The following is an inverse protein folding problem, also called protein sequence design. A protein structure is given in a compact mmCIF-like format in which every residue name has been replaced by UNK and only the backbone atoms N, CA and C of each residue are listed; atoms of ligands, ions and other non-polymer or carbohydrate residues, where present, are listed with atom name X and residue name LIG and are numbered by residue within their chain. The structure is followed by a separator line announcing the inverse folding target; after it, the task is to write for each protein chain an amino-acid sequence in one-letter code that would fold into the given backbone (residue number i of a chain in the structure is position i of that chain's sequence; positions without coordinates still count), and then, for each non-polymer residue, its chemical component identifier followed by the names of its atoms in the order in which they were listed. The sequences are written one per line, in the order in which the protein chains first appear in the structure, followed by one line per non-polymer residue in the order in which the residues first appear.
data_IF_130060225552
#
_entry.id   IF_130060225552
#
_cell.length_a   1.000
_cell.length_b   1.000
_cell.length_c   1.000
_cell.angle_alpha   90.00
_cell.angle_beta   90.00
_cell.angle_gamma   90.00
#
_symmetry.space_group_name_H-M   'P 1'
#
loop_
_entity.id
_entity.type
_entity.pdbx_description
1 polymer ?
#
# COMPACT_ATOMS: atom_id res chain seq x y z
N UNK A 1 12.12 6.71 16.87
CA UNK A 1 13.25 6.76 15.86
C UNK A 1 12.86 8.34 15.20
N UNK A 2 14.30 8.42 14.05
CA UNK A 2 13.59 9.87 13.26
C UNK A 2 12.88 9.73 12.50
N UNK A 3 12.03 10.41 11.56
CA UNK A 3 11.28 10.95 10.47
C UNK A 3 11.94 9.66 9.06
N UNK A 4 13.22 10.37 8.74
CA UNK A 4 13.69 9.66 7.52
C UNK A 4 14.06 8.38 8.19
N UNK A 5 14.65 7.50 9.23
CA UNK A 5 15.06 6.24 9.58
C UNK A 5 13.46 5.54 9.54
N UNK A 6 12.50 6.16 10.28
CA UNK A 6 11.24 4.63 9.22
C UNK A 6 11.15 4.51 7.90
N UNK A 7 11.56 4.97 7.03
CA UNK A 7 11.70 5.04 5.79
C UNK A 7 12.91 4.11 5.49
N UNK A 8 13.78 3.76 6.08
CA UNK A 8 14.90 3.57 5.57
C UNK A 8 15.19 1.64 5.72
N UNK A 9 13.64 1.35 6.46
CA UNK A 9 14.06 -0.20 6.37
C UNK A 9 13.94 -0.72 4.63
N UNK A 10 14.69 -2.29 5.09
CA UNK A 10 14.08 -2.64 4.07
C UNK A 10 12.69 -3.60 3.94
N UNK A 11 12.07 -4.09 5.15
CA UNK A 11 10.95 -4.61 4.97
C UNK A 11 10.06 -4.02 6.01
N UNK A 12 8.42 -3.79 5.73
CA UNK A 12 8.06 -3.79 6.70
C UNK A 12 6.72 -4.64 6.75
N UNK A 13 5.71 -4.76 8.02
CA UNK A 13 4.46 -5.88 7.98
C UNK A 13 3.62 -4.58 8.20
N UNK A 14 2.51 -4.19 7.11
CA UNK A 14 1.35 -4.10 7.66
C UNK A 14 0.59 -4.57 8.03
N UNK A 15 -0.14 -4.17 9.46
CA UNK A 15 -1.21 -5.28 10.03
C UNK A 15 -2.36 -4.19 10.01
N UNK A 16 -3.41 -4.71 9.69
CA UNK A 16 -4.86 -4.11 9.66
C UNK A 16 -5.54 -4.41 10.53
N UNK A 17 -5.80 -3.80 11.95
CA UNK A 17 -6.61 -4.22 12.97
C UNK A 17 -8.03 -4.07 12.58
N UNK A 18 -9.36 -4.88 12.27
CA UNK A 18 -10.59 -3.92 12.16
C UNK A 18 -11.71 -3.84 13.42
N UNK A 19 -11.62 -2.72 13.73
CA UNK A 19 -12.54 -2.31 14.80
C UNK A 19 -13.99 -1.88 14.75
N UNK A 20 -14.91 -2.89 15.22
CA UNK A 20 -16.42 -2.91 14.93
C UNK A 20 -16.36 -1.34 14.77
N UNK A 21 -16.36 -1.07 15.85
CA UNK A 21 -16.78 0.43 16.59
C UNK A 21 -16.21 1.55 16.27
N UNK A 22 -14.85 1.53 16.18
CA UNK A 22 -14.13 2.83 15.76
C UNK A 22 -13.55 3.25 14.77
N UNK A 23 -13.33 1.71 13.66
CA UNK A 23 -12.84 1.91 11.88
C UNK A 23 -11.61 0.94 12.00
N UNK A 24 -11.08 1.21 10.78
CA UNK A 24 -10.13 0.20 10.72
C UNK A 24 -8.55 1.15 11.08
N UNK A 25 -7.68 0.19 11.41
CA UNK A 25 -6.07 0.43 11.99
C UNK A 25 -5.51 -0.26 11.20
N UNK A 26 -4.30 0.97 10.60
CA UNK A 26 -2.99 0.24 10.76
C UNK A 26 -1.74 0.53 11.21
N UNK A 27 -0.78 -0.67 11.85
CA UNK A 27 0.01 -0.55 12.32
C UNK A 27 0.87 -1.43 11.30
N UNK A 28 2.26 -0.17 11.23
CA UNK A 28 3.41 -0.70 10.19
C UNK A 28 4.42 -0.94 11.13
N UNK A 29 4.94 -2.34 10.76
CA UNK A 29 6.46 -2.66 11.41
C UNK A 29 7.23 -3.17 10.89
N UNK A 30 8.28 -2.51 11.56
CA UNK A 30 9.84 -2.78 10.80
C UNK A 30 10.26 -4.45 11.35
N UNK A 31 11.15 -4.62 10.09
CA UNK A 31 12.11 -6.20 10.37
C UNK A 31 12.32 -6.26 11.79
N UNK A 32 12.69 -5.29 12.74
CA UNK A 32 13.13 -5.60 13.63
C UNK A 32 11.87 -5.67 14.70
N UNK A 33 10.44 -5.68 14.23
CA UNK A 33 8.95 -5.56 15.25
C UNK A 33 8.74 -4.25 15.67
N UNK A 34 9.38 -2.86 15.43
CA UNK A 34 9.55 -1.75 15.77
C UNK A 34 7.94 -0.96 15.63
N UNK A 35 7.51 -0.47 15.67
CA UNK A 35 6.26 0.72 15.01
C UNK A 35 6.91 1.02 14.82
N UNK A 36 6.95 1.40 12.92
CA UNK A 36 7.61 2.33 12.08
C UNK A 36 6.40 3.45 11.77
N UNK A 37 4.83 3.30 11.71
CA UNK A 37 4.34 3.83 11.00
C UNK A 37 2.64 3.02 11.80
N UNK A 38 1.50 4.28 12.47
CA UNK A 38 0.71 4.13 13.03
C UNK A 38 -0.61 5.04 11.80
N UNK A 39 -1.98 4.18 11.78
CA UNK A 39 -3.15 5.00 11.03
C UNK A 39 -4.10 4.71 11.81
N UNK A 40 -5.18 5.76 11.85
CA UNK A 40 -6.56 5.26 12.56
C UNK A 40 -7.63 6.01 11.64
N UNK A 41 -7.89 4.75 10.77
CA UNK A 41 -9.31 5.09 9.40
C UNK A 41 -10.33 5.20 10.23
N UNK A 42 -10.53 6.83 10.61
CA UNK A 42 -12.29 6.71 10.71
C UNK A 42 -13.23 6.46 9.73
N UNK A 43 -14.37 6.01 10.29
CA UNK A 43 -15.24 5.06 9.43
C UNK A 43 -15.69 6.28 8.28
N UNK A 44 -15.47 7.35 8.35
CA UNK A 44 -16.57 8.39 7.47
C UNK A 44 -15.75 9.47 7.20
N UNK A 45 -14.33 9.23 6.89
CA UNK A 45 -13.25 10.04 5.96
C UNK A 45 -12.63 9.14 4.81
N UNK A 46 -13.53 7.74 4.57
CA UNK A 46 -13.36 6.89 3.49
C UNK A 46 -12.74 7.41 2.31
N UNK A 47 -11.78 7.02 2.26
CA UNK A 47 -10.82 7.42 0.40
C UNK A 47 -10.44 8.16 0.49
N UNK A 48 -10.64 9.10 1.01
CA UNK A 48 -9.86 10.69 0.55
C UNK A 48 -8.26 10.90 1.53
N UNK A 49 -8.29 10.28 2.38
CA UNK A 49 -7.45 11.27 3.57
C UNK A 49 -6.93 9.92 4.33
N UNK A 50 -5.84 9.15 4.03
CA UNK A 50 -5.31 8.78 4.83
C UNK A 50 -4.05 9.15 5.58
N UNK A 51 -3.65 9.13 6.81
CA UNK A 51 -2.45 9.68 7.88
C UNK A 51 -2.05 8.79 8.25
N UNK A 52 -0.45 8.53 7.96
CA UNK A 52 0.52 7.96 9.11
C UNK A 52 1.07 8.97 9.84
N UNK A 53 1.42 8.07 10.95
CA UNK A 53 1.48 8.98 12.68
C UNK A 53 2.67 8.28 12.94
N UNK A 54 3.40 8.94 13.57
CA UNK A 54 4.66 8.03 14.36
C UNK A 54 4.06 7.03 15.20
N UNK A 55 3.01 7.10 15.90
CA UNK A 55 2.37 5.98 16.71
C UNK A 55 1.17 6.15 16.79
N UNK A 56 0.05 5.66 17.80
CA UNK A 56 -1.30 5.60 18.20
C UNK A 56 -1.64 6.95 18.76
N UNK A 57 -0.66 8.10 19.23
CA UNK A 57 -0.95 9.46 19.90
C UNK A 57 -1.45 10.29 18.87
N UNK A 58 -1.02 9.68 17.54
CA UNK A 58 -1.69 10.64 16.39
C UNK A 58 -0.98 12.21 16.67
N UNK A 59 0.42 12.60 17.24
CA UNK A 59 0.77 13.89 17.45
C UNK A 59 1.46 14.47 15.97
N UNK A 60 2.19 13.70 15.83
CA UNK A 60 3.30 13.87 14.79
C UNK A 60 2.62 12.55 13.35
N UNK A 61 2.38 13.71 12.70
CA UNK A 61 1.91 13.31 11.29
C UNK A 61 2.84 13.04 10.41
N UNK A 62 3.29 11.75 9.80
CA UNK A 62 4.18 11.74 8.78
C UNK A 62 4.38 11.67 7.53
N UNK A 63 3.31 11.47 7.38
CA UNK A 63 2.98 10.62 5.20
C UNK A 63 1.23 10.83 5.57
N UNK A 64 1.02 11.57 4.32
CA UNK A 64 -0.63 12.16 3.96
C UNK A 64 -0.79 11.26 2.24
N UNK A 65 -1.81 10.03 2.36
CA UNK A 65 -2.10 9.85 1.42
C UNK A 65 -3.69 10.60 0.89
N UNK A 66 -3.65 11.36 -0.04
CA UNK A 66 -5.11 11.50 -0.62
C UNK A 66 -5.38 11.60 -2.09
N UNK A 67 -7.11 11.57 -1.97
CA UNK A 67 -7.48 11.48 -3.38
C UNK A 67 -7.37 13.00 -4.49
N UNK A 68 -6.88 13.05 -5.49
CA UNK A 68 -6.76 14.00 -5.98
C UNK A 68 -8.23 14.73 -6.67
N UNK A 69 -8.62 15.76 -6.63
CA UNK A 69 -10.18 16.33 -7.00
C UNK A 69 -10.26 15.55 -8.16
N UNK A 70 -12.12 15.59 -8.07
CA UNK A 70 -12.36 14.62 -8.83
C UNK A 70 -12.99 14.69 -10.56
N UNK A 71 -11.99 16.02 -10.30
CA UNK A 71 -12.10 16.14 -11.93
C UNK A 71 -11.18 15.59 -12.85
N UNK A 72 -9.78 14.98 -12.55
CA UNK A 72 -8.53 14.53 -13.76
C UNK A 72 -8.30 13.36 -13.67
N UNK A 73 -8.61 12.44 -12.72
CA UNK A 73 -8.25 11.16 -12.43
C UNK A 73 -8.52 10.03 -11.37
N UNK A 74 -9.89 9.55 -11.61
CA UNK A 74 -10.16 8.59 -11.33
C UNK A 74 -9.31 7.61 -10.98
N UNK A 75 -9.25 7.03 -9.44
CA UNK A 75 -8.40 6.48 -8.88
C UNK A 75 -6.29 6.74 -8.66
N UNK A 76 -6.34 7.91 -8.34
CA UNK A 76 -5.06 8.69 -8.06
C UNK A 76 -5.10 8.98 -6.79
N UNK A 77 -3.95 8.96 -6.22
CA UNK A 77 -3.70 8.85 -4.63
C UNK A 77 -2.45 10.19 -4.86
N UNK A 78 -2.37 10.68 -4.15
CA UNK A 78 -1.17 11.43 -3.90
C UNK A 78 -0.68 11.34 -2.43
N UNK A 79 0.95 11.22 -2.54
CA UNK A 79 1.54 10.62 -1.26
C UNK A 79 2.45 12.02 -0.78
N UNK A 80 2.11 12.77 0.43
CA UNK A 80 3.07 13.81 0.64
C UNK A 80 3.70 13.08 1.83
N UNK A 81 4.80 13.80 2.15
CA UNK A 81 5.68 13.61 3.52
C UNK A 81 5.20 15.01 4.34
N UNK A 82 4.53 14.83 5.23
CA UNK A 82 4.20 15.46 5.91
C UNK A 82 5.05 16.63 7.07
N UNK A 83 6.54 16.07 6.84
CA UNK A 83 7.07 16.32 8.48
C UNK A 83 8.14 18.00 7.22
N UNK A 84 8.72 17.38 5.84
CA UNK A 84 8.93 18.18 4.73
C UNK A 84 8.28 18.86 3.66
N UNK A 85 6.71 18.65 4.14
CA UNK A 85 5.84 19.28 3.00
C UNK A 85 6.32 18.71 1.34
N UNK A 86 7.04 17.65 1.33
CA UNK A 86 7.05 17.40 -0.28
C UNK A 86 5.64 16.29 -0.68
N UNK A 87 5.45 16.74 -1.68
CA UNK A 87 5.06 16.09 -2.60
C UNK A 87 6.24 14.61 -3.25
N UNK A 88 5.49 13.55 -2.87
CA UNK A 88 6.71 12.27 -3.13
C UNK A 88 6.22 11.23 -4.66
N UNK A 89 5.14 11.75 -4.76
CA UNK A 89 4.20 10.59 -5.92
C UNK A 89 3.34 10.91 -5.87
N UNK A 90 2.41 10.23 -6.56
CA UNK A 90 1.10 9.96 -7.07
C UNK A 90 1.12 8.36 -7.11
N UNK A 91 0.15 7.48 -6.76
CA UNK A 91 -0.13 6.13 -7.08
C UNK A 91 -1.60 6.20 -7.49
N UNK A 92 -1.33 5.69 -8.55
CA UNK A 92 -2.83 5.77 -9.49
C UNK A 92 -3.06 4.67 -9.99
N UNK A 93 -4.65 3.68 -9.76
CA UNK A 93 -5.11 2.89 -9.82
C UNK A 93 -5.83 2.72 -11.39
N UNK A 94 -5.45 1.67 -12.44
CA UNK A 94 -6.06 1.46 -13.42
C UNK A 94 -7.22 1.10 -13.44
N UNK A 95 -8.17 1.82 -14.31
CA UNK A 95 -9.81 2.32 -13.64
C UNK A 95 -10.78 1.21 -13.54
N UNK A 96 -11.56 1.33 -12.91
CA UNK A 96 -12.63 0.32 -12.77
C UNK A 96 -13.51 -0.30 -13.69
N UNK A 97 -13.31 -0.44 -14.75
CA UNK A 97 -13.99 -0.89 -16.03
C UNK A 97 -13.63 -2.19 -16.59
N UNK A 98 -12.64 -2.94 -15.95
CA UNK A 98 -12.73 -4.24 -15.91
C UNK A 98 -11.74 -4.65 -15.05
N UNK A 99 -12.78 -6.08 -14.20
CA UNK A 99 -12.34 -6.68 -13.08
C UNK A 99 -10.74 -7.36 -13.12
N UNK A 100 -10.64 -7.43 -14.48
CA UNK A 100 -8.92 -8.00 -14.67
C UNK A 100 -7.47 -6.53 -14.45
N UNK A 101 -7.94 -5.24 -14.85
CA UNK A 101 -7.19 -4.13 -14.48
C UNK A 101 -7.18 -3.57 -12.99
N UNK A 102 -8.23 -4.24 -12.75
CA UNK A 102 -8.09 -3.52 -10.63
C UNK A 102 -7.14 -3.85 -10.08
N UNK A 103 -6.14 -4.78 -10.39
CA UNK A 103 -5.07 -4.96 -9.89
C UNK A 103 -3.69 -4.21 -10.23
N UNK A 104 -3.75 -3.58 -11.15
CA UNK A 104 -2.79 -2.82 -11.47
C UNK A 104 -2.70 -1.31 -11.02
N UNK A 105 -1.57 -0.90 -11.05
CA UNK A 105 -0.95 0.40 -10.17
C UNK A 105 -0.35 1.23 -10.94
N UNK A 106 -0.31 1.78 -11.27
CA UNK A 106 1.11 3.11 -11.26
C UNK A 106 1.24 3.92 -10.13
N UNK A 107 3.05 3.56 -10.29
CA UNK A 107 3.62 4.43 -9.73
C UNK A 107 4.00 5.72 -10.80
N UNK A 108 3.79 7.26 -10.63
CA UNK A 108 4.39 8.13 -10.87
C UNK A 108 4.83 9.67 -9.50
N UNK A 109 5.87 9.76 -10.13
CA UNK A 109 6.94 10.88 -9.34
C UNK A 109 5.84 12.39 -9.24
N UNK A 110 7.14 12.87 -8.48
CA UNK A 110 6.09 14.09 -7.54
C UNK A 110 6.23 15.38 -8.90
N UNK A 111 6.82 14.89 -9.98
CA UNK A 111 6.08 16.14 -11.59
C UNK A 111 4.83 15.20 -12.19
N UNK A 112 4.57 13.99 -12.15
CA UNK A 112 3.40 13.35 -12.38
C UNK A 112 3.64 12.69 -13.64
N UNK A 113 5.13 12.11 -13.82
CA UNK A 113 5.72 11.06 -14.80
C UNK A 113 5.39 10.19 -14.12
N UNK A 114 5.32 9.00 -14.89
CA UNK A 114 5.17 7.62 -14.83
C UNK A 114 6.87 6.98 -14.91
N UNK A 115 6.83 6.15 -13.43
CA UNK A 115 7.95 5.58 -13.29
C UNK A 115 8.21 4.20 -12.99
N UNK A 116 6.98 3.66 -12.74
CA UNK A 116 6.87 2.16 -12.22
C UNK A 116 5.62 1.94 -11.98
N UNK A 117 5.25 0.08 -11.73
CA UNK A 117 3.96 -0.69 -12.13
C UNK A 117 4.00 -1.44 -10.97
N UNK A 118 2.86 -1.69 -10.26
CA UNK A 118 2.70 -2.33 -9.27
C UNK A 118 1.81 -3.48 -9.75
N UNK A 119 1.61 -4.81 -9.98
CA UNK A 119 1.02 -6.13 -10.57
C UNK A 119 0.68 -7.02 -9.84
N UNK A 120 -0.68 -7.75 -9.58
CA UNK A 120 -0.76 -8.92 -8.86
C UNK A 120 -0.18 -10.00 -9.58
N UNK A 121 0.79 -10.83 -9.09
CA UNK A 121 1.02 -12.07 -9.87
C UNK A 121 -0.08 -13.27 -10.16
N UNK A 122 -0.75 -13.07 -11.48
CA UNK A 122 -1.77 -13.84 -12.00
C UNK A 122 -1.56 -15.19 -12.15
N UNK A 123 -0.13 -15.64 -11.92
CA UNK A 123 0.85 -17.29 -12.29
C UNK A 123 0.06 -18.00 -10.89
N UNK A 124 0.07 -17.53 -9.96
CA UNK A 124 -0.44 -18.52 -8.81
C UNK A 124 -1.48 -18.57 -8.78
N UNK A 125 -2.34 -17.65 -9.44
CA UNK A 125 -4.36 -18.00 -8.94
C UNK A 125 -4.60 -18.36 -10.17
N UNK A 126 -4.18 -18.58 -11.58
CA UNK A 126 -4.13 -19.10 -12.51
C UNK A 126 -3.97 -20.71 -12.27
N UNK A 127 -2.78 -21.03 -11.80
CA UNK A 127 -2.86 -22.59 -11.15
C UNK A 127 -3.64 -23.25 -10.27
N UNK A 128 -4.29 -22.19 -9.28
CA UNK A 128 -5.23 -22.90 -8.34
C UNK A 128 -6.55 -22.91 -8.67
N UNK A 129 -7.12 -22.12 -9.73
CA UNK A 129 -8.43 -21.97 -10.10
C UNK A 129 -9.14 -23.41 -11.36
N UNK A 130 -7.55 -23.71 -11.48
CA UNK A 130 -7.03 -25.22 -12.29
C UNK A 130 -7.78 -26.30 -11.69
N UNK A 131 -7.71 -26.16 -10.43
CA UNK A 131 -8.09 -27.44 -9.27
C UNK A 131 -9.49 -27.39 -8.79
N UNK A 132 -9.70 -26.12 -7.75
CA UNK A 132 -11.14 -25.57 -7.41
C UNK A 132 -10.67 -24.04 -7.26
N UNK A 133 -11.80 -24.27 -8.13
CA UNK A 133 -12.36 -22.32 -7.78
C UNK A 133 -12.53 -21.54 -6.71
N UNK A 134 -13.48 -22.65 -5.76
CA UNK A 134 -13.65 -22.40 -4.24
C UNK A 134 -12.57 -21.81 -3.73
N UNK A 135 -11.40 -21.96 -3.83
CA UNK A 135 -10.25 -22.22 -2.86
C UNK A 135 -9.38 -20.68 -3.24
N UNK A 136 -9.14 -20.50 -4.48
CA UNK A 136 -8.64 -19.28 -5.31
C UNK A 136 -9.42 -17.85 -5.05
N UNK A 137 -10.53 -17.82 -4.14
CA UNK A 137 -11.04 -17.07 -3.52
C UNK A 137 -10.04 -16.83 -2.44
N UNK A 138 -9.89 -17.59 -1.32
CA UNK A 138 -9.10 -17.96 -0.03
C UNK A 138 -7.47 -17.49 -0.33
N UNK A 139 -7.05 -17.11 -1.93
CA UNK A 139 -5.65 -17.76 -2.01
C UNK A 139 -5.18 -16.25 -1.76
N UNK A 140 -4.04 -16.39 -0.38
CA UNK A 140 -3.06 -14.68 -0.30
C UNK A 140 -2.54 -14.36 -1.80
N UNK A 141 -2.71 -13.03 -1.91
CA UNK A 141 -2.13 -12.39 -2.69
C UNK A 141 -1.13 -11.66 -2.80
N UNK A 142 -0.23 -11.85 -3.87
CA UNK A 142 1.23 -11.29 -3.73
C UNK A 142 1.23 -10.38 -5.20
N UNK A 143 1.42 -9.14 -4.58
CA UNK A 143 1.95 -8.25 -5.77
C UNK A 143 3.08 -7.96 -6.50
N UNK A 144 3.94 -7.19 -7.15
CA UNK A 144 5.63 -7.15 -7.67
C UNK A 144 5.23 -5.93 -8.09
N UNK A 145 6.07 -4.78 -7.20
CA UNK A 145 6.58 -3.44 -7.82
C UNK A 145 7.68 -3.08 -8.69
N UNK A 146 7.71 -2.71 -9.82
CA UNK A 146 8.84 -2.63 -10.92
C UNK A 146 8.93 -1.01 -11.12
N UNK A 147 10.27 -1.18 -11.36
CA UNK A 147 10.78 0.42 -12.63
C UNK A 147 11.35 0.16 -13.45
N UNK A 148 11.18 0.20 -14.50
CA UNK A 148 11.34 -0.12 -15.76
C UNK A 148 10.78 -1.71 -15.67
N UNK A 149 12.00 -2.59 -16.13
CA UNK A 149 11.90 -3.74 -15.99
C UNK A 149 12.55 -4.60 -14.57
N UNK A 150 12.75 -3.25 -13.53
CA UNK A 150 13.66 -3.78 -12.47
C UNK A 150 12.71 -3.96 -11.42
N UNK A 151 12.78 -5.13 -10.72
CA UNK A 151 11.59 -4.99 -9.38
C UNK A 151 12.23 -4.39 -8.54
N UNK A 152 11.12 -3.83 -7.39
CA UNK A 152 11.83 -2.99 -6.73
C UNK A 152 11.35 -3.31 -5.53
N UNK A 153 10.00 -3.60 -5.34
CA UNK A 153 9.26 -4.17 -4.00
C UNK A 153 8.38 -5.51 -4.34
N UNK A 154 8.67 -6.13 -3.78
CA UNK A 154 7.32 -7.42 -3.12
C UNK A 154 5.96 -6.77 -1.93
N UNK A 155 4.69 -7.39 -2.25
CA UNK A 155 3.54 -7.19 -1.87
C UNK A 155 3.08 -8.57 -1.31
N UNK A 156 3.42 -9.43 0.03
CA UNK A 156 2.89 -10.76 0.33
C UNK A 156 2.07 -10.76 1.28
N UNK A 157 0.28 -10.66 0.75
CA UNK A 157 -0.61 -10.86 2.30
C UNK A 157 -0.03 -12.36 2.69
N UNK A 158 0.04 -12.09 4.04
CA UNK A 158 -0.41 -13.72 4.69
C UNK A 158 -1.54 -14.49 4.87
N UNK A 159 -2.08 -15.61 4.39
CA UNK A 159 -2.78 -16.18 4.82
C UNK A 159 -2.92 -15.74 6.69
N UNK A 160 -4.20 -15.22 7.03
CA UNK A 160 -5.05 -15.48 8.28
C UNK A 160 -5.95 -14.85 8.22
N UNK A 161 -7.46 -15.88 9.05
CA UNK A 161 -8.40 -15.70 9.04
C UNK A 161 -9.15 -14.51 9.63
N UNK A 162 -8.46 -14.04 10.34
CA UNK A 162 -8.57 -12.94 11.59
C UNK A 162 -7.86 -11.01 11.26
N UNK A 163 -6.94 -11.66 11.08
CA UNK A 163 -6.22 -10.06 10.64
C UNK A 163 -5.54 -10.31 9.39
N UNK A 164 -5.63 -9.20 8.69
CA UNK A 164 -5.21 -8.75 7.26
C UNK A 164 -3.56 -8.15 7.64
N UNK A 165 -2.97 -8.87 6.85
CA UNK A 165 -1.38 -8.85 7.42
C UNK A 165 -0.75 -8.71 5.34
N UNK A 166 0.14 -7.57 5.48
CA UNK A 166 1.09 -7.82 4.14
C UNK A 166 1.97 -7.32 4.70
N UNK A 167 3.06 -8.38 4.50
CA UNK A 167 4.41 -7.50 3.84
C UNK A 167 5.26 -6.78 2.99
N UNK A 168 5.45 -6.22 2.95
CA UNK A 168 6.66 -5.24 2.15
C UNK A 168 7.77 -5.29 2.14
N UNK A 169 8.19 -5.95 1.10
CA UNK A 169 9.99 -5.79 0.85
C UNK A 169 10.64 -5.11 -0.06
N UNK A 170 11.28 -4.19 0.43
CA UNK A 170 12.01 -3.57 -0.57
C UNK A 170 13.44 -4.02 -0.82
N UNK A 171 14.04 -5.24 -0.40
CA UNK A 171 15.52 -5.87 -0.80
C UNK A 171 15.96 -5.99 -2.23
N UNK A 172 14.90 -5.64 -3.24
CA UNK A 172 15.21 -5.80 -4.57
C UNK A 172 15.64 -4.33 -5.36
N UNK A 173 15.37 -3.59 -4.77
CA UNK A 173 15.71 -2.26 -4.70
C UNK A 173 16.99 -1.89 -4.47
N UNK A 174 18.37 -2.26 -4.66
CA UNK A 174 19.53 -2.19 -4.35
C UNK A 174 20.08 -0.59 -4.65
N UNK A 175 19.12 0.31 -6.29
CA UNK A 175 19.54 1.45 -6.59
C UNK A 175 18.71 2.42 -5.79
N UNK A 176 17.78 2.12 -5.06
CA UNK A 176 17.55 3.49 -4.50
C UNK A 176 15.96 3.53 -5.55
N UNK A 177 15.60 2.91 -6.23
CA UNK A 177 15.08 3.27 -8.06
C UNK A 177 13.47 3.90 -6.93
N UNK A 178 12.85 3.84 -6.38
CA UNK A 178 11.70 3.45 -6.34
C UNK A 178 11.81 4.52 -4.38
N UNK A 179 10.76 5.32 -4.62
CA UNK A 179 11.16 6.18 -2.83
C UNK A 179 10.17 5.31 -2.24
N UNK A 180 10.58 4.99 -0.84
CA UNK A 180 9.92 3.84 0.36
C UNK A 180 8.72 4.83 0.84
N UNK A 181 8.84 5.66 0.92
CA UNK A 181 7.21 6.67 1.24
C UNK A 181 6.61 5.74 0.01
N UNK A 182 6.94 6.38 -0.99
CA UNK A 182 5.90 5.82 -1.97
C UNK A 182 5.19 4.21 -1.92
N UNK A 183 6.28 3.38 -2.43
CA UNK A 183 5.71 2.20 -2.18
C UNK A 183 5.41 1.80 -0.23
N UNK A 184 5.41 2.41 0.69
CA UNK A 184 4.83 2.24 1.77
C UNK A 184 3.02 3.01 1.69
N UNK A 185 3.38 3.65 1.28
CA UNK A 185 1.38 4.00 0.44
C UNK A 185 0.50 3.19 -0.35
N UNK A 186 1.82 2.81 -0.98
CA UNK A 186 0.84 1.40 -2.05
C UNK A 186 0.63 0.14 -1.23
N UNK A 187 1.36 0.06 -0.32
CA UNK A 187 0.95 -1.12 0.41
C UNK A 187 -0.36 -0.85 1.78
N UNK A 188 -0.45 0.40 1.50
CA UNK A 188 -1.32 0.46 3.23
C UNK A 188 -2.30 1.13 2.01
N UNK A 189 -2.68 1.23 1.04
CA UNK A 189 -3.71 1.30 -0.19
C UNK A 189 -4.26 -0.02 -0.40
N UNK A 190 -3.39 -0.94 -0.85
CA UNK A 190 -3.85 -2.27 -1.05
C UNK A 190 -4.76 -2.70 0.10
N UNK A 191 -4.16 -2.63 1.39
CA UNK A 191 -4.86 -3.06 2.78
C UNK A 191 -6.06 -2.20 3.06
N UNK A 192 -5.85 -1.75 2.92
CA UNK A 192 -7.35 -0.85 2.44
C UNK A 192 -8.37 -1.09 1.70
N UNK A 193 -8.16 -1.39 0.32
CA UNK A 193 -9.12 -0.95 -0.50
C UNK A 193 -9.94 -3.03 -0.74
N UNK A 194 -8.72 -3.67 0.15
CA UNK A 194 -9.00 -5.47 -0.16
C UNK A 194 -10.07 -5.53 0.82
N UNK A 195 -9.69 -5.04 1.78
CA UNK A 195 -11.10 -5.71 3.58
C UNK A 195 -12.34 -4.98 2.88
N UNK A 196 -12.62 -4.31 1.95
CA UNK A 196 -14.12 -3.82 1.37
C UNK A 196 -14.63 -4.90 0.31
N UNK A 197 -14.07 -5.47 -0.37
CA UNK A 197 -14.55 -6.45 -1.87
C UNK A 197 -15.46 -7.51 -0.89
N UNK A 198 -16.06 -7.61 0.19
CA UNK A 198 -16.81 -8.41 0.90
C UNK A 198 -18.38 -7.71 0.96
#
# INVERSE_FOLDING_TARGET
MTHAARFQHLRYTIRRKFFRLFGDAFHLYTDTGELALYSNMKRFRIREDIRLYSDESQEQELLRISTRSIFDFAGAYDVHDSQNNEHVGTLRRAGFKSSFLRDHWTFLDSEGQEIGTLEEDSMLKALVRRYIEVLAFFFPQHYQASVGDKPVAEYRQRFNPFILKLDVDFSADRDGRLDKRLGIAAGVLLSAIEGRQE
#
